data_IF_317633975249
#
_entry.id   IF_317633975249
#
_cell.length_a   1.000
_cell.length_b   1.000
_cell.length_c   1.000
_cell.angle_alpha   90.00
_cell.angle_beta   90.00
_cell.angle_gamma   90.00
#
_symmetry.space_group_name_H-M   'P 1'
#
loop_
_entity.id
_entity.type
_entity.pdbx_description
1 polymer ?
#
# COMPACT_ATOMS: atom_id res chain seq x y z
N UNK A 1 52.81 37.38 26.94
CA UNK A 1 51.48 38.64 26.65
C UNK A 1 51.68 38.18 25.03
N UNK A 2 50.81 37.71 24.16
CA UNK A 2 49.30 37.58 24.65
C UNK A 2 49.12 36.47 23.57
N UNK A 3 48.43 35.06 23.99
CA UNK A 3 48.30 33.81 23.13
C UNK A 3 47.15 34.40 22.32
N UNK A 4 46.65 34.88 21.49
CA UNK A 4 45.18 34.91 21.16
C UNK A 4 44.83 33.66 20.07
N UNK A 5 44.44 32.92 20.81
CA UNK A 5 43.67 31.28 20.88
C UNK A 5 42.19 31.54 20.12
N UNK A 6 41.99 31.52 19.03
CA UNK A 6 40.40 31.15 18.28
C UNK A 6 39.35 30.38 19.24
N UNK A 7 38.62 31.59 18.90
CA UNK A 7 37.09 30.52 19.35
C UNK A 7 36.66 30.17 18.33
N UNK A 8 36.40 29.08 17.90
CA UNK A 8 35.47 28.07 17.09
C UNK A 8 34.65 27.65 18.04
N UNK A 9 33.48 28.51 17.59
CA UNK A 9 32.07 27.95 18.53
C UNK A 9 31.57 26.64 17.93
N UNK A 10 32.17 25.31 18.71
CA UNK A 10 31.11 24.74 19.10
C UNK A 10 29.46 24.00 19.13
N UNK A 11 29.04 25.10 18.85
CA UNK A 11 27.31 25.05 19.15
C UNK A 11 26.66 24.62 17.38
N UNK A 12 27.77 24.99 16.38
CA UNK A 12 27.45 25.01 14.59
C UNK A 12 27.23 23.32 14.68
N UNK A 13 28.04 22.43 14.86
CA UNK A 13 28.09 21.00 14.66
C UNK A 13 27.17 20.11 14.72
N UNK A 14 26.46 20.08 15.90
CA UNK A 14 25.13 19.62 16.29
C UNK A 14 23.89 19.90 15.53
N UNK A 15 23.87 21.00 15.28
CA UNK A 15 22.46 21.19 14.63
C UNK A 15 22.86 20.72 13.06
N UNK A 16 23.98 20.69 12.28
CA UNK A 16 24.26 20.44 10.71
C UNK A 16 24.20 18.76 10.63
N UNK A 17 24.93 18.16 11.81
CA UNK A 17 24.71 16.73 12.24
C UNK A 17 23.04 15.98 12.05
N UNK A 18 22.47 16.69 13.10
CA UNK A 18 20.92 16.21 13.00
C UNK A 18 19.83 16.49 11.64
N UNK A 19 20.77 17.80 10.96
CA UNK A 19 19.68 17.65 9.29
C UNK A 19 20.23 16.72 8.80
N UNK A 20 21.50 16.43 8.54
CA UNK A 20 21.74 15.85 7.10
C UNK A 20 21.57 14.16 8.00
N UNK A 21 21.88 13.78 8.93
CA UNK A 21 20.85 12.03 9.27
C UNK A 21 19.12 12.31 8.75
N UNK A 22 18.79 13.20 9.04
CA UNK A 22 17.26 13.53 8.23
C UNK A 22 17.34 13.63 6.92
N UNK A 23 18.37 14.24 6.36
CA UNK A 23 17.91 14.51 4.80
C UNK A 23 18.63 12.93 4.39
N UNK A 24 19.57 12.28 5.07
CA UNK A 24 19.92 10.46 4.48
C UNK A 24 18.67 9.83 4.42
N UNK A 25 18.23 9.82 5.40
CA UNK A 25 16.88 9.23 6.35
C UNK A 25 15.81 8.99 4.90
N UNK A 26 15.35 10.32 4.78
CA UNK A 26 14.00 11.01 3.58
C UNK A 26 14.75 10.10 2.31
N UNK A 27 15.89 10.72 2.02
CA UNK A 27 16.53 9.71 0.38
C UNK A 27 16.21 8.18 0.46
N UNK A 28 16.60 7.50 1.65
CA UNK A 28 16.26 6.05 1.67
C UNK A 28 15.42 5.92 1.69
N UNK A 29 14.19 6.31 2.39
CA UNK A 29 12.68 6.39 2.18
C UNK A 29 12.20 6.40 0.98
N UNK A 30 12.87 7.45 0.15
CA UNK A 30 12.21 7.67 -1.33
C UNK A 30 12.33 6.43 -1.95
N UNK A 31 13.38 6.32 -1.63
CA UNK A 31 14.41 5.18 -2.93
C UNK A 31 13.57 3.86 -2.60
N UNK A 32 13.32 4.12 -1.21
CA UNK A 32 11.84 2.87 -1.36
C UNK A 32 11.06 2.60 -1.79
N UNK A 33 10.31 4.28 -1.62
CA UNK A 33 8.95 4.14 -2.16
C UNK A 33 9.19 4.31 -3.98
N UNK A 34 10.01 4.55 -4.57
CA UNK A 34 10.41 4.13 -5.54
C UNK A 34 10.90 2.99 -6.17
N UNK A 35 10.99 2.18 -5.33
CA UNK A 35 11.29 0.93 -5.95
C UNK A 35 9.60 -0.34 -5.72
N UNK A 36 9.01 0.34 -5.11
CA UNK A 36 7.73 0.04 -4.98
C UNK A 36 6.86 0.57 -5.83
N UNK A 37 6.48 1.57 -6.29
CA UNK A 37 6.29 2.58 -7.51
C UNK A 37 6.49 1.74 -8.84
N UNK A 38 8.26 1.75 -9.12
CA UNK A 38 8.49 0.94 -10.10
C UNK A 38 8.13 -0.50 -10.41
N UNK A 39 7.69 -1.30 -9.43
CA UNK A 39 7.21 -2.49 -9.49
C UNK A 39 5.65 -2.83 -9.71
N UNK A 40 5.01 -1.80 -9.17
CA UNK A 40 3.82 -1.53 -9.28
C UNK A 40 3.29 -1.32 -10.59
N UNK A 41 4.19 -0.27 -11.16
CA UNK A 41 4.31 0.02 -12.56
C UNK A 41 4.04 -1.22 -13.46
N UNK A 42 4.90 -1.85 -13.28
CA UNK A 42 5.39 -3.08 -14.05
C UNK A 42 4.16 -4.23 -14.16
N UNK A 43 3.64 -4.54 -13.11
CA UNK A 43 2.75 -5.28 -12.50
C UNK A 43 1.40 -4.83 -13.78
N UNK A 44 0.78 -3.24 -13.43
CA UNK A 44 0.20 -2.91 -14.29
C UNK A 44 0.13 -2.86 -16.23
N UNK A 45 1.51 -2.55 -16.14
CA UNK A 45 1.99 -2.72 -17.35
C UNK A 45 1.77 -4.61 -18.03
N UNK A 46 2.28 -5.32 -17.35
CA UNK A 46 2.34 -6.57 -17.60
C UNK A 46 0.15 -7.29 -17.78
N UNK A 47 -0.30 -6.49 -16.63
CA UNK A 47 -1.81 -6.75 -17.05
C UNK A 47 -2.13 -6.46 -18.13
N UNK A 48 -2.02 -5.01 -18.22
CA UNK A 48 -2.45 -4.46 -19.71
C UNK A 48 -2.03 -5.18 -20.85
N UNK A 49 -0.68 -5.80 -21.03
CA UNK A 49 -0.30 -6.33 -21.62
C UNK A 49 -1.46 -7.88 -22.37
N UNK A 50 -2.26 -8.59 -20.83
CA UNK A 50 -3.01 -9.48 -20.83
C UNK A 50 -4.27 -8.95 -21.73
N UNK A 51 -4.88 -7.84 -21.19
CA UNK A 51 -6.05 -7.52 -21.99
C UNK A 51 -5.67 -6.84 -23.13
N UNK A 52 -4.41 -6.61 -23.88
CA UNK A 52 -4.17 -6.26 -25.31
C UNK A 52 -4.16 -7.83 -25.92
N UNK A 53 -3.72 -9.34 -25.89
CA UNK A 53 -3.92 -10.64 -26.20
C UNK A 53 -2.42 -10.40 -26.61
N UNK A 54 -1.75 -9.37 -26.31
CA UNK A 54 -0.28 -9.70 -26.40
C UNK A 54 0.97 -10.27 -25.31
N UNK A 55 0.26 -10.96 -24.59
CA UNK A 55 1.03 -12.02 -23.48
C UNK A 55 1.07 -11.33 -22.23
N UNK A 56 1.21 -11.43 -20.97
CA UNK A 56 1.05 -10.75 -20.11
C UNK A 56 0.67 -12.14 -18.79
N UNK A 57 0.22 -11.65 -17.95
CA UNK A 57 -0.46 -12.83 -16.87
C UNK A 57 -1.12 -13.84 -17.42
N UNK A 58 -1.14 -14.99 -16.47
CA UNK A 58 -1.77 -16.02 -17.57
C UNK A 58 -3.12 -16.16 -16.72
N UNK A 59 -3.29 -15.96 -15.38
CA UNK A 59 -3.81 -16.15 -13.88
C UNK A 59 -3.63 -15.12 -12.69
N UNK A 60 -4.31 -15.12 -12.06
CA UNK A 60 -4.73 -14.48 -10.87
C UNK A 60 -3.74 -14.82 -9.60
N UNK A 61 -3.23 -16.07 -9.71
CA UNK A 61 -2.18 -16.12 -8.49
C UNK A 61 -0.97 -15.60 -9.05
N UNK A 62 -0.38 -15.97 -10.42
CA UNK A 62 0.61 -15.50 -11.02
C UNK A 62 0.57 -13.77 -10.81
N UNK A 63 -0.19 -12.95 -10.69
CA UNK A 63 -0.37 -11.64 -11.02
C UNK A 63 0.12 -11.57 -9.37
N UNK A 64 -0.83 -12.07 -8.21
CA UNK A 64 -0.92 -11.95 -6.64
C UNK A 64 0.59 -12.13 -6.55
N UNK A 65 1.52 -13.37 -6.81
CA UNK A 65 2.96 -13.31 -6.56
C UNK A 65 4.10 -11.98 -6.51
N UNK A 66 3.56 -10.98 -7.90
CA UNK A 66 4.26 -9.94 -8.24
C UNK A 66 3.41 -8.82 -7.29
N UNK A 67 2.39 -8.80 -7.01
CA UNK A 67 1.51 -8.10 -6.38
C UNK A 67 1.54 -7.93 -4.62
N UNK A 68 1.42 -9.37 -3.84
CA UNK A 68 1.57 -9.14 -2.35
C UNK A 68 2.89 -8.43 -1.82
N UNK A 69 3.93 -8.81 -3.05
CA UNK A 69 5.05 -8.14 -2.28
C UNK A 69 4.90 -6.75 -2.15
N UNK A 70 4.24 -6.44 -2.69
CA UNK A 70 4.01 -4.67 -3.39
C UNK A 70 3.13 -3.97 -2.14
N UNK A 71 1.90 -4.56 -1.86
CA UNK A 71 1.05 -4.37 -0.64
C UNK A 71 1.88 -4.41 0.47
N UNK A 72 2.85 -5.71 1.11
CA UNK A 72 3.32 -5.87 2.45
C UNK A 72 4.35 -5.19 2.21
N UNK A 73 5.20 -4.28 1.10
CA UNK A 73 6.29 -3.11 1.69
C UNK A 73 5.54 -1.97 1.80
N UNK A 74 4.55 -1.58 1.61
CA UNK A 74 3.51 -0.52 1.20
C UNK A 74 2.83 -0.33 2.67
N UNK A 75 2.12 -1.00 2.96
CA UNK A 75 1.90 -0.69 4.34
C UNK A 75 3.04 -0.19 5.77
N UNK A 76 4.19 -0.47 5.21
CA UNK A 76 5.14 -0.11 5.87
C UNK A 76 5.52 1.54 6.07
N UNK A 77 5.21 2.02 4.99
CA UNK A 77 5.49 3.28 4.52
C UNK A 77 4.70 4.67 5.20
N UNK A 78 5.65 5.66 5.82
CA UNK A 78 4.73 6.72 6.41
C UNK A 78 3.99 7.06 6.12
N UNK A 79 3.48 7.51 4.90
CA UNK A 79 2.29 7.57 3.79
C UNK A 79 1.47 6.73 2.99
N UNK A 80 1.08 5.88 3.57
CA UNK A 80 0.72 4.23 2.47
C UNK A 80 -0.82 4.11 2.31
N UNK A 81 -1.89 5.03 2.56
CA UNK A 81 -2.84 5.25 2.43
C UNK A 81 -3.25 5.25 1.15
N UNK A 82 -2.86 6.43 0.34
CA UNK A 82 -3.14 6.89 -0.69
C UNK A 82 -2.59 5.80 -2.36
N UNK A 83 -1.96 4.60 -2.10
CA UNK A 83 -1.09 3.87 -2.53
C UNK A 83 -1.80 2.33 -2.25
N UNK A 84 -2.15 2.46 -1.28
CA UNK A 84 -2.96 1.12 -0.87
C UNK A 84 -4.37 1.21 -1.71
N UNK A 85 -5.29 2.63 -1.60
CA UNK A 85 -6.24 2.97 -1.88
C UNK A 85 -6.24 2.32 -3.89
N UNK A 86 -5.59 2.91 -4.16
CA UNK A 86 -5.15 2.51 -5.76
C UNK A 86 -4.87 1.02 -6.01
N UNK A 87 -4.34 0.50 -5.15
CA UNK A 87 -3.85 -0.98 -5.13
C UNK A 87 -5.24 -1.55 -4.82
N UNK A 88 -5.86 -1.42 -4.07
CA UNK A 88 -7.54 -2.39 -3.63
C UNK A 88 -8.21 -2.28 -4.63
N UNK A 89 -8.25 -1.07 -5.65
CA UNK A 89 -9.32 -0.78 -6.52
C UNK A 89 -8.67 -1.29 -7.91
N UNK A 90 -7.14 -1.48 -8.08
CA UNK A 90 -6.69 -2.50 -9.05
C UNK A 90 -6.87 -3.95 -8.98
N UNK A 91 -7.00 -4.20 -7.63
CA UNK A 91 -7.57 -5.83 -7.42
C UNK A 91 -8.29 -6.05 -7.89
N UNK A 92 -9.42 -5.31 -7.22
CA UNK A 92 -11.12 -5.50 -7.57
C UNK A 92 -10.91 -5.51 -9.45
N UNK A 93 -10.50 -4.94 -9.96
CA UNK A 93 -10.39 -4.89 -11.21
C UNK A 93 -9.85 -6.22 -11.95
N UNK A 94 -8.51 -6.71 -11.26
CA UNK A 94 -7.80 -7.85 -11.54
C UNK A 94 -9.06 -9.18 -11.00
N UNK A 95 -9.34 -9.17 -10.06
CA UNK A 95 -10.31 -10.27 -9.83
C UNK A 95 -11.29 -10.51 -11.11
N UNK A 96 -12.41 -9.58 -11.41
CA UNK A 96 -13.18 -8.99 -12.23
C UNK A 96 -12.47 -9.82 -13.49
N UNK A 97 -11.51 -9.76 -13.95
CA UNK A 97 -10.66 -9.69 -15.49
C UNK A 97 -10.34 -11.36 -15.24
N UNK A 98 -10.00 -12.06 -14.30
CA UNK A 98 -9.48 -13.40 -14.04
C UNK A 98 -10.57 -14.23 -13.39
N UNK A 99 -11.94 -14.04 -13.28
CA UNK A 99 -13.15 -14.62 -12.84
C UNK A 99 -13.29 -15.98 -12.94
N UNK A 100 -13.04 -16.25 -14.67
CA UNK A 100 -12.92 -17.91 -15.08
C UNK A 100 -11.72 -18.85 -14.82
N UNK A 101 -10.61 -18.24 -14.51
CA UNK A 101 -9.42 -18.75 -14.40
C UNK A 101 -9.07 -18.75 -13.25
N UNK A 102 -9.60 -18.32 -12.06
CA UNK A 102 -9.38 -18.65 -10.35
C UNK A 102 -10.43 -19.31 -9.74
N UNK A 103 -9.67 -19.72 -8.65
CA UNK A 103 -10.48 -20.88 -7.61
C UNK A 103 -11.13 -19.80 -6.80
N UNK A 104 -12.34 -20.09 -6.25
CA UNK A 104 -13.18 -19.46 -5.13
C UNK A 104 -11.99 -19.48 -4.06
N UNK A 105 -11.60 -20.21 -3.45
CA UNK A 105 -10.40 -20.37 -2.21
C UNK A 105 -8.87 -19.18 -2.58
N UNK A 106 -8.92 -19.36 -3.58
CA UNK A 106 -7.47 -17.91 -3.95
C UNK A 106 -7.88 -16.92 -3.74
N UNK A 107 -9.16 -16.88 -4.53
CA UNK A 107 -10.16 -15.21 -3.93
C UNK A 107 -10.16 -14.91 -2.44
N UNK A 108 -10.38 -15.56 -1.95
CA UNK A 108 -10.74 -15.81 -0.35
C UNK A 108 -9.44 -15.11 0.55
N UNK A 109 -8.39 -16.26 0.09
CA UNK A 109 -6.76 -15.79 0.61
C UNK A 109 -6.51 -14.55 0.09
N UNK A 110 -6.28 -13.86 -0.81
CA UNK A 110 -6.31 -13.34 -1.46
C UNK A 110 -7.06 -11.62 -0.90
N UNK A 111 -8.04 -11.87 -0.56
CA UNK A 111 -9.07 -10.72 -0.13
C UNK A 111 -8.60 -10.89 1.75
N UNK A 112 -8.48 -11.79 1.78
CA UNK A 112 -7.78 -11.72 3.85
C UNK A 112 -6.53 -11.12 3.65
N UNK A 113 -5.61 -11.30 2.73
CA UNK A 113 -4.10 -10.54 2.60
C UNK A 113 -4.30 -9.15 2.34
N UNK A 114 -5.67 -8.76 1.59
CA UNK A 114 -5.79 -7.21 2.04
C UNK A 114 -6.52 -6.59 2.99
N UNK A 115 -7.36 -7.47 3.49
CA UNK A 115 -7.59 -7.10 4.89
C UNK A 115 -7.07 -7.25 6.17
N UNK A 116 -5.94 -7.58 5.93
CA UNK A 116 -4.70 -7.94 6.99
C UNK A 116 -4.02 -6.44 6.72
N UNK A 117 -3.61 -5.92 5.05
CA UNK A 117 -3.12 -4.67 5.10
C UNK A 117 -3.86 -3.75 5.65
N UNK A 118 -5.16 -3.70 5.16
CA UNK A 118 -5.36 -2.47 5.72
C UNK A 118 -6.03 -2.29 6.73
N UNK A 119 -5.83 -3.40 7.45
CA UNK A 119 -6.55 -4.13 9.67
C UNK A 119 -4.94 -2.61 10.02
N UNK A 120 -3.82 -3.13 9.29
CA UNK A 120 -2.15 -2.77 9.67
C UNK A 120 -2.25 -1.33 9.69
N UNK A 121 -2.75 -0.57 8.09
CA UNK A 121 -2.72 0.50 8.01
C UNK A 121 -4.01 1.75 8.82
N UNK A 122 -5.00 1.32 9.04
CA UNK A 122 -5.67 1.40 10.26
C UNK A 122 -5.68 1.74 11.41
N UNK A 123 -4.70 0.64 12.15
CA UNK A 123 -3.90 0.91 13.05
C UNK A 123 -2.71 1.79 13.60
N UNK A 124 -2.10 2.07 12.75
CA UNK A 124 -0.03 2.15 12.56
C UNK A 124 -0.61 3.89 12.10
N UNK A 125 -1.30 4.22 11.13
CA UNK A 125 -1.10 5.72 10.38
C UNK A 125 -2.41 7.00 10.80
N UNK A 126 -3.35 6.99 11.80
CA UNK A 126 -3.49 7.74 12.24
C UNK A 126 -4.84 7.97 10.79
N UNK A 127 -5.31 8.23 9.89
CA UNK A 127 -6.48 8.08 9.05
C UNK A 127 -7.08 9.35 9.28
N UNK A 128 -7.38 10.13 8.05
CA UNK A 128 -8.30 11.42 8.60
C UNK A 128 -9.83 11.05 8.25
N UNK A 129 -10.63 11.84 8.72
CA UNK A 129 -11.97 11.10 8.49
C UNK A 129 -12.52 11.14 7.00
N UNK A 130 -11.57 12.27 5.83
CA UNK A 130 -11.70 11.91 4.35
C UNK A 130 -11.14 10.35 4.02
N UNK A 131 -10.16 10.14 4.82
CA UNK A 131 -9.34 8.58 4.09
C UNK A 131 -10.62 7.77 4.68
N UNK A 132 -11.05 8.01 5.76
CA UNK A 132 -11.48 7.03 6.49
C UNK A 132 -13.21 6.67 5.30
N UNK A 133 -13.41 7.91 5.12
CA UNK A 133 -14.58 7.19 3.81
C UNK A 133 -14.30 6.99 3.09
N UNK A 134 -13.02 7.21 2.56
CA UNK A 134 -12.20 6.26 0.99
C UNK A 134 -12.07 5.06 1.15
N UNK A 135 -11.66 4.63 2.53
CA UNK A 135 -11.38 3.52 2.51
C UNK A 135 -12.89 2.88 2.61
N UNK A 136 -13.56 3.08 3.60
CA UNK A 136 -14.76 2.56 3.72
C UNK A 136 -15.45 2.30 2.44
N UNK A 137 -15.47 3.00 1.53
CA UNK A 137 -16.21 2.82 -0.09
C UNK A 137 -15.39 1.82 -1.03
N UNK A 138 -13.68 1.71 -0.56
CA UNK A 138 -13.08 0.62 -1.75
C UNK A 138 -13.46 -0.35 -1.06
N UNK A 139 -13.64 -1.01 0.33
CA UNK A 139 -14.15 -1.79 0.93
C UNK A 139 -15.13 -2.87 0.46
N UNK A 140 -16.15 -1.33 0.36
CA UNK A 140 -17.50 -1.72 0.01
C UNK A 140 -17.60 -2.16 -1.47
N UNK A 141 -17.01 -1.78 -2.45
CA UNK A 141 -16.60 -2.09 -3.90
C UNK A 141 -16.13 -3.34 -3.66
N UNK A 142 -14.72 -3.65 -2.85
CA UNK A 142 -14.43 -4.39 -2.75
C UNK A 142 -15.28 -6.20 -2.50
N UNK A 143 -16.29 -5.88 -1.38
CA UNK A 143 -17.54 -6.81 -0.94
C UNK A 143 -18.14 -6.62 -2.25
N UNK A 144 -18.68 -5.82 -2.50
CA UNK A 144 -19.52 -6.09 -4.23
C UNK A 144 -19.06 -6.93 -5.31
N UNK A 145 -17.60 -6.63 -5.20
CA UNK A 145 -16.56 -7.60 -6.29
C UNK A 145 -16.76 -9.12 -6.04
N UNK A 146 -16.21 -9.27 -4.62
CA UNK A 146 -16.10 -11.03 -3.85
C UNK A 146 -17.77 -11.41 -4.18
N UNK A 147 -18.52 -10.59 -3.57
CA UNK A 147 -20.04 -10.93 -3.77
C UNK A 147 -20.52 -11.89 -4.89
N UNK A 148 -20.13 -11.07 -6.23
CA UNK A 148 -20.49 -11.57 -7.97
C UNK A 148 -19.43 -12.83 -8.11
N UNK A 149 -18.34 -13.10 -7.48
CA UNK A 149 -17.63 -14.36 -6.88
C UNK A 149 -17.67 -15.66 -6.08
N UNK A 150 -19.18 -15.29 -5.10
CA UNK A 150 -19.69 -16.12 -4.56
C UNK A 150 -18.79 -15.90 -3.07
N UNK A 151 -18.06 -15.20 -2.75
CA UNK A 151 -17.44 -14.77 -1.69
C UNK A 151 -18.83 -14.13 -0.53
N UNK A 152 -19.21 -14.39 0.22
CA UNK A 152 -20.19 -13.88 1.29
C UNK A 152 -19.28 -12.92 2.03
N UNK A 153 -18.46 -12.64 2.23
CA UNK A 153 -17.65 -11.70 3.57
C UNK A 153 -16.05 -11.65 3.32
N UNK A 154 -15.89 -10.49 2.97
CA UNK A 154 -14.55 -10.02 3.04
C UNK A 154 -14.17 -8.39 3.73
N UNK A 155 -13.05 -8.29 4.07
CA UNK A 155 -13.02 -7.35 4.41
C UNK A 155 -13.79 -7.17 6.07
N UNK A 156 -13.36 -8.00 6.80
CA UNK A 156 -14.26 -7.98 7.66
C UNK A 156 -13.53 -6.95 9.34
N UNK A 157 -12.51 -7.41 9.34
CA UNK A 157 -11.88 -6.88 10.42
C UNK A 157 -11.15 -5.14 10.38
N UNK A 158 -10.93 -4.89 8.72
CA UNK A 158 -10.93 -3.67 8.48
C UNK A 158 -11.96 -2.83 8.11
N UNK A 159 -13.09 -3.12 8.00
CA UNK A 159 -14.47 -2.75 8.21
C UNK A 159 -15.05 -1.89 9.54
N UNK A 160 -14.84 -3.54 10.05
CA UNK A 160 -14.80 -3.22 11.42
C UNK A 160 -14.58 -1.98 11.92
N UNK A 161 -12.99 -1.56 12.06
CA UNK A 161 -12.22 -0.80 13.08
C UNK A 161 -12.34 0.53 11.89
N UNK A 162 -12.56 0.80 10.40
CA UNK A 162 -13.04 1.84 9.99
C UNK A 162 -14.32 2.42 10.29
N UNK A 163 -15.36 1.79 10.26
CA UNK A 163 -16.39 2.52 10.80
C UNK A 163 -16.83 2.72 12.45
N UNK A 164 -15.91 2.05 13.34
CA UNK A 164 -15.59 2.55 14.70
C UNK A 164 -15.62 3.51 14.47
N UNK A 165 -14.27 4.07 13.85
CA UNK A 165 -13.39 5.46 14.21
C UNK A 165 -14.29 6.52 13.44
N UNK A 166 -15.37 6.19 12.38
CA UNK A 166 -16.02 7.29 11.91
C UNK A 166 -17.42 7.67 12.72
N UNK A 167 -17.48 6.77 13.97
CA UNK A 167 -19.20 7.17 14.44
C UNK A 167 -18.03 8.05 15.95
N UNK A 168 -17.21 7.85 16.02
CA UNK A 168 -16.98 8.85 16.79
C UNK A 168 -16.82 10.15 16.93
#
# INVERSE_FOLDING_TARGET
MDSGGGFLDESATHTDTNTALSAHQEHIEQRHIDKIDEAYVNITRKYRKRAEKVGGYESLPELWQDFAPVILATIHLKAPIQRLLNYTGDFHEFCDAFKEDTDLHEYKEYFDAMDFAWTRVLKDKDPTKTDLVRIVNVLRDGQDTASQLGLQEVYPNATDIADDDFNE
#
